data_IF_956996036655
#
_entry.id   IF_956996036655
#
_cell.length_a   1.000
_cell.length_b   1.000
_cell.length_c   1.000
_cell.angle_alpha   90.00
_cell.angle_beta   90.00
_cell.angle_gamma   90.00
#
_symmetry.space_group_name_H-M   'P 1'
#
loop_
_entity.id
_entity.type
_entity.pdbx_description
1 polymer ?
#
# COMPACT_ATOMS: atom_id res chain seq x y z
N UNK A 1 11.01 7.31 -0.40
CA UNK A 1 9.79 6.48 -0.90
C UNK A 1 8.79 6.50 -1.72
N UNK A 2 8.31 5.85 -2.98
CA UNK A 2 7.62 5.87 -4.14
C UNK A 2 6.01 5.46 -3.74
N UNK A 3 4.70 6.20 -4.48
CA UNK A 3 3.79 5.78 -4.42
C UNK A 3 3.06 5.94 -5.40
N UNK A 4 2.11 5.79 -6.19
CA UNK A 4 0.98 5.28 -7.34
C UNK A 4 0.14 6.30 -6.72
N UNK A 5 -0.34 7.19 -7.12
CA UNK A 5 -0.98 7.89 -6.46
C UNK A 5 -2.38 8.63 -7.82
N UNK A 6 -3.80 9.31 -7.56
CA UNK A 6 -4.51 10.38 -8.20
C UNK A 6 -3.91 11.04 -7.64
N UNK A 7 -3.03 12.23 -8.09
CA UNK A 7 -2.59 13.55 -7.91
C UNK A 7 -3.44 14.43 -7.89
N UNK A 8 -4.60 14.72 -8.25
CA UNK A 8 -5.75 15.65 -8.59
C UNK A 8 -6.43 15.50 -7.10
N UNK A 9 -6.68 14.20 -6.95
CA UNK A 9 -6.99 13.51 -5.13
C UNK A 9 -6.17 14.06 -4.08
N UNK A 10 -5.06 13.84 -4.53
CA UNK A 10 -4.09 14.38 -2.85
C UNK A 10 -3.82 15.89 -3.25
N UNK A 11 -3.50 16.50 -4.61
CA UNK A 11 -3.82 17.66 -4.34
C UNK A 11 -4.66 19.07 -3.61
N UNK A 12 -5.72 18.11 -4.14
CA UNK A 12 -7.09 18.67 -3.67
C UNK A 12 -7.07 18.67 -1.75
N UNK A 13 -6.85 17.31 -1.82
CA UNK A 13 -6.82 16.91 -0.15
C UNK A 13 -5.46 18.29 0.94
N UNK A 14 -4.24 18.40 0.01
CA UNK A 14 -3.44 19.28 0.82
C UNK A 14 -3.62 20.85 0.81
N UNK A 15 -4.51 21.22 -0.03
CA UNK A 15 -5.18 22.64 -0.30
C UNK A 15 -6.54 22.46 0.71
N UNK A 16 -7.04 21.48 0.97
CA UNK A 16 -8.40 21.96 2.10
C UNK A 16 -7.73 21.64 3.10
N UNK A 17 -6.91 20.86 3.41
CA UNK A 17 -6.58 20.32 5.02
C UNK A 17 -5.16 20.63 5.20
N UNK A 18 -3.98 20.68 4.27
CA UNK A 18 -2.87 20.19 4.41
C UNK A 18 -2.01 18.51 4.58
N UNK A 19 -2.51 17.90 4.37
CA UNK A 19 -2.53 16.67 4.59
C UNK A 19 -3.60 15.75 3.65
N UNK A 20 -3.06 14.60 3.45
CA UNK A 20 -4.14 13.34 2.80
C UNK A 20 -4.29 12.45 3.60
N UNK A 21 -5.23 11.92 3.73
CA UNK A 21 -5.16 10.52 4.40
C UNK A 21 -5.84 9.53 3.58
N UNK A 22 -5.45 8.14 2.83
CA UNK A 22 -6.87 7.47 2.10
C UNK A 22 -7.90 7.02 2.75
N UNK A 23 -9.01 6.71 2.35
CA UNK A 23 -10.03 7.02 2.90
C UNK A 23 -10.39 5.31 2.19
N UNK A 24 -10.90 4.71 3.51
CA UNK A 24 -11.21 3.03 3.86
C UNK A 24 -12.79 2.95 3.15
N UNK A 25 -13.82 4.07 3.22
CA UNK A 25 -15.04 3.90 2.72
C UNK A 25 -14.59 4.34 1.38
N UNK A 26 -13.77 4.86 1.12
CA UNK A 26 -13.69 5.48 -0.56
C UNK A 26 -13.19 4.06 -0.94
N UNK A 27 -12.30 3.79 -1.02
CA UNK A 27 -11.62 2.26 -1.49
C UNK A 27 -12.21 0.94 -1.47
N UNK A 28 -13.61 1.09 -0.56
CA UNK A 28 -14.58 0.04 -0.77
C UNK A 28 -15.27 0.31 -1.89
N UNK A 29 -15.41 1.41 -1.65
CA UNK A 29 -16.90 1.83 -2.51
C UNK A 29 -15.89 1.55 -3.93
N UNK A 30 -14.93 2.31 -4.41
CA UNK A 30 -14.17 1.79 -5.58
C UNK A 30 -13.86 0.28 -5.64
N UNK A 31 -13.49 -0.84 -5.26
CA UNK A 31 -13.23 -1.66 -5.45
C UNK A 31 -14.80 -2.42 -6.11
N UNK A 32 -15.91 -2.22 -5.09
CA UNK A 32 -16.92 -2.49 -5.79
C UNK A 32 -17.70 -2.09 -7.21
N UNK A 33 -17.30 -0.99 -7.47
CA UNK A 33 -17.38 -0.11 -8.54
C UNK A 33 -16.82 -0.84 -9.91
N UNK A 34 -15.58 -1.17 -9.43
CA UNK A 34 -14.60 -2.01 -10.68
C UNK A 34 -15.02 -2.97 -11.25
N UNK A 35 -15.19 -3.83 -9.59
CA UNK A 35 -15.13 -5.86 -9.86
C UNK A 35 -16.91 -5.86 -10.00
N UNK A 36 -18.04 -4.87 -9.45
CA UNK A 36 -19.09 -5.73 -9.79
C UNK A 36 -19.98 -5.34 -8.43
N UNK A 37 -18.83 -6.44 -7.42
CA UNK A 37 -19.47 -7.06 -6.45
C UNK A 37 -18.66 -6.63 -5.17
N UNK A 38 -18.90 -6.98 -3.94
CA UNK A 38 -17.94 -6.59 -2.81
C UNK A 38 -16.70 -7.96 -2.70
N UNK A 39 -16.97 -8.93 -3.55
CA UNK A 39 -15.90 -10.81 -3.03
C UNK A 39 -14.73 -10.18 -3.10
N UNK A 40 -14.11 -9.50 -3.73
CA UNK A 40 -12.54 -9.01 -3.81
C UNK A 40 -12.70 -8.37 -2.74
N UNK A 41 -13.08 -7.48 -2.08
CA UNK A 41 -12.94 -6.30 -1.45
C UNK A 41 -13.10 -7.23 0.14
N UNK A 42 -13.74 -8.29 0.75
CA UNK A 42 -14.16 -9.24 1.80
C UNK A 42 -13.17 -9.93 1.83
N UNK A 43 -12.69 -10.68 0.62
CA UNK A 43 -11.52 -11.37 0.27
C UNK A 43 -9.95 -10.66 1.18
N UNK A 44 -9.81 -9.11 0.54
CA UNK A 44 -8.41 -8.63 0.69
C UNK A 44 -8.42 -7.83 1.73
N UNK A 45 -9.82 -6.91 2.14
CA UNK A 45 -9.98 -5.75 3.36
C UNK A 45 -9.23 -6.48 4.54
N UNK A 46 -9.62 -8.28 5.10
CA UNK A 46 -8.90 -8.48 6.33
C UNK A 46 -7.39 -8.23 6.14
N UNK A 47 -7.13 -8.59 5.17
CA UNK A 47 -5.58 -8.00 5.27
C UNK A 47 -4.80 -6.88 5.61
N UNK A 48 -5.60 -6.22 5.15
CA UNK A 48 -5.52 -4.34 5.07
C UNK A 48 -5.78 -3.76 6.92
N UNK A 49 -7.10 -4.42 7.33
CA UNK A 49 -6.96 -4.24 9.16
C UNK A 49 -5.88 -5.02 9.60
N UNK A 50 -5.35 -6.08 9.59
CA UNK A 50 -4.20 -6.77 10.26
C UNK A 50 -3.35 -5.89 10.46
N UNK A 51 -2.28 -5.37 8.52
CA UNK A 51 -1.70 -4.38 8.58
C UNK A 51 -1.92 -3.27 9.52
N UNK A 52 -3.23 -2.76 9.53
CA UNK A 52 -3.22 -1.64 10.40
C UNK A 52 -3.12 -1.77 12.12
N UNK A 53 -3.62 -2.64 12.57
CA UNK A 53 -3.67 -3.31 13.47
C UNK A 53 -2.27 -3.79 14.06
N UNK A 54 -1.00 -4.11 13.11
CA UNK A 54 0.49 -3.90 13.47
C UNK A 54 1.09 -2.55 13.53
N UNK A 55 0.69 -1.65 12.59
CA UNK A 55 1.00 -0.31 12.46
C UNK A 55 0.46 0.56 14.32
N UNK A 56 -0.23 -0.06 14.43
CA UNK A 56 -0.51 0.61 15.93
C UNK A 56 -0.31 0.12 17.04
N UNK A 57 -0.13 -1.13 16.97
CA UNK A 57 1.19 -1.70 17.97
C UNK A 57 2.49 -1.41 18.10
N UNK A 58 2.64 -0.83 16.86
CA UNK A 58 4.43 -0.14 16.68
C UNK A 58 3.89 1.26 16.59
N UNK A 59 3.02 2.04 17.44
CA UNK A 59 2.77 3.35 17.87
C UNK A 59 2.41 4.40 16.66
N UNK A 60 1.99 3.42 15.59
CA UNK A 60 1.34 4.34 14.15
C UNK A 60 -0.14 4.19 14.14
N UNK A 61 -1.17 4.72 15.28
CA UNK A 61 -2.46 4.90 15.09
C UNK A 61 -3.01 5.02 13.72
N UNK A 62 -4.34 4.86 13.35
CA UNK A 62 -5.05 5.23 12.71
C UNK A 62 -5.36 6.64 12.61
N UNK A 63 -5.12 7.74 11.86
CA UNK A 63 -5.44 9.26 12.08
C UNK A 63 -6.87 9.99 12.37
N UNK A 64 -7.98 8.54 11.68
CA UNK A 64 -9.35 8.48 11.54
C UNK A 64 -9.66 7.27 11.94
N UNK A 65 -11.14 6.91 12.14
CA UNK A 65 -12.26 5.58 12.01
C UNK A 65 -12.04 5.44 10.52
N UNK A 66 -12.16 6.44 9.83
CA UNK A 66 -12.23 5.25 7.97
C UNK A 66 -10.76 5.92 7.48
N UNK A 67 -9.71 6.06 8.08
CA UNK A 67 -8.94 5.74 7.47
C UNK A 67 -8.04 4.81 6.70
N UNK A 68 -7.44 4.78 5.93
CA UNK A 68 -6.88 3.30 5.15
C UNK A 68 -5.34 3.67 4.86
N UNK A 69 -4.67 2.69 5.21
CA UNK A 69 -2.56 2.72 4.80
C UNK A 69 -2.51 3.80 3.67
N UNK A 70 -1.49 4.55 3.49
CA UNK A 70 -1.13 4.49 2.28
C UNK A 70 0.26 3.62 1.94
N UNK A 71 0.07 3.19 0.51
CA UNK A 71 0.82 2.05 0.07
C UNK A 71 2.03 2.82 -0.59
N UNK A 72 3.03 2.32 -0.11
CA UNK A 72 4.54 2.83 -0.91
C UNK A 72 5.52 2.23 -1.37
N UNK A 73 6.17 2.10 -2.33
CA UNK A 73 7.74 1.11 -2.46
C UNK A 73 8.81 1.96 -1.78
N UNK A 74 9.53 0.92 -0.77
CA UNK A 74 10.68 1.54 -0.24
C UNK A 74 12.04 1.05 -1.24
N UNK A 75 11.51 -0.28 -1.88
CA UNK A 75 12.65 -1.07 -2.14
C UNK A 75 12.36 -1.95 -3.53
N UNK A 76 12.87 -2.23 -4.17
CA UNK A 76 12.52 -3.55 -5.24
C UNK A 76 13.26 -3.98 -5.93
N UNK A 77 13.24 -5.30 -6.34
CA UNK A 77 14.67 -5.80 -7.04
C UNK A 77 13.97 -6.32 -8.26
N UNK A 78 14.93 -6.29 -9.75
CA UNK A 78 14.30 -6.91 -11.03
C UNK A 78 14.89 -8.32 -10.92
N UNK A 79 14.24 -8.69 -12.15
CA UNK A 79 14.62 -9.76 -12.80
C UNK A 79 16.34 -10.31 -12.61
N UNK A 80 17.27 -9.54 -12.47
CA UNK A 80 18.47 -9.54 -12.57
C UNK A 80 19.32 -9.76 -11.60
N UNK A 81 18.19 -9.53 -10.70
CA UNK A 81 18.93 -9.59 -8.58
C UNK A 81 19.30 -7.98 -8.40
N UNK A 82 19.29 -6.68 -9.73
CA UNK A 82 19.27 -5.61 -9.06
C UNK A 82 18.53 -4.55 -8.17
N UNK A 83 19.02 -4.21 -7.45
CA UNK A 83 18.21 -3.51 -6.16
C UNK A 83 17.79 -2.07 -7.18
N UNK A 84 16.44 -1.71 -6.80
CA UNK A 84 15.76 -0.29 -6.76
C UNK A 84 15.06 0.14 -6.40
N UNK A 85 14.97 1.76 -6.04
CA UNK A 85 14.21 2.75 -4.96
C UNK A 85 12.87 3.13 -5.92
N UNK A 86 13.06 3.59 -6.74
CA UNK A 86 12.09 4.17 -7.77
C UNK A 86 11.42 3.39 -8.87
N UNK A 87 9.97 2.73 -8.59
CA UNK A 87 9.09 1.94 -9.23
C UNK A 87 9.53 2.87 -11.17
N UNK A 88 9.60 1.75 -11.66
CA UNK A 88 9.85 1.47 -13.47
C UNK A 88 8.91 0.95 -13.74
N UNK A 89 8.06 2.29 -14.89
CA UNK A 89 6.85 1.29 -15.40
C UNK A 89 6.83 0.89 -16.94
N UNK A 90 8.23 0.43 -17.00
CA UNK A 90 9.14 -0.40 -18.15
C UNK A 90 9.08 -2.15 -17.70
N UNK A 91 8.69 -2.27 -16.24
CA UNK A 91 8.96 -3.54 -15.99
C UNK A 91 7.11 -3.75 -15.61
N UNK A 92 6.79 -5.38 -16.23
CA UNK A 92 5.89 -5.54 -15.82
C UNK A 92 4.81 -5.69 -14.58
N UNK A 93 5.25 -5.47 -13.54
CA UNK A 93 4.48 -5.63 -12.49
C UNK A 93 4.22 -3.95 -12.08
N UNK A 94 4.34 -3.12 -12.77
CA UNK A 94 4.22 -1.64 -12.87
C UNK A 94 3.90 -0.89 -13.91
N UNK A 95 3.16 -1.63 -14.90
CA UNK A 95 3.26 -1.19 -16.59
C UNK A 95 1.49 -1.08 -16.43
N UNK A 96 1.12 -1.69 -15.91
CA UNK A 96 -0.66 -1.96 -16.00
C UNK A 96 -1.71 -1.67 -15.19
N UNK A 97 -1.16 -1.80 -13.92
CA UNK A 97 -1.55 -1.97 -12.55
C UNK A 97 -1.68 -0.38 -12.28
N UNK A 98 -0.72 0.33 -12.80
CA UNK A 98 -0.96 1.86 -12.18
C UNK A 98 -1.35 3.13 -13.44
N UNK A 99 -2.37 2.43 -14.51
CA UNK A 99 -2.36 3.75 -15.67
C UNK A 99 -3.79 4.20 -14.88
N UNK A 100 -3.50 5.27 -14.97
CA UNK A 100 -4.17 6.83 -14.90
C UNK A 100 -3.46 7.25 -13.35
N UNK A 101 -2.69 6.79 -12.74
CA UNK A 101 -2.07 7.41 -11.74
C UNK A 101 -0.71 7.50 -11.90
N UNK A 102 -0.23 9.13 -10.90
CA UNK A 102 1.30 9.35 -10.99
C UNK A 102 1.71 8.76 -9.91
N UNK A 103 3.32 8.68 -10.06
CA UNK A 103 3.98 8.34 -9.36
C UNK A 103 4.75 9.59 -8.21
N UNK A 104 4.44 9.40 -6.92
CA UNK A 104 4.76 10.28 -5.88
C UNK A 104 6.19 9.95 -5.55
N UNK A 105 7.39 10.81 -5.47
CA UNK A 105 8.40 10.50 -4.45
C UNK A 105 7.91 11.10 -3.06
N UNK A 106 8.13 10.54 -1.78
CA UNK A 106 7.36 11.01 -0.82
C UNK A 106 8.91 10.74 0.01
N UNK A 107 8.27 12.01 1.11
CA UNK A 107 9.56 12.02 2.31
C UNK A 107 8.53 11.64 3.47
N UNK A 108 9.03 10.86 4.26
CA UNK A 108 8.39 10.38 5.62
C UNK A 108 9.20 9.99 7.26
N UNK A 109 9.08 10.68 7.95
CA UNK A 109 9.86 9.45 8.92
C UNK A 109 9.44 8.29 9.38
N UNK A 110 10.51 7.61 9.21
CA UNK A 110 10.69 6.50 10.00
C UNK A 110 9.75 5.91 11.07
N UNK A 111 9.28 7.04 12.13
CA UNK A 111 8.47 5.92 12.96
C UNK A 111 7.11 6.23 11.86
N UNK A 112 6.93 6.56 11.25
CA UNK A 112 5.69 6.57 10.53
C UNK A 112 5.04 5.47 9.16
N UNK A 113 6.24 4.98 9.17
CA UNK A 113 6.33 3.66 8.07
C UNK A 113 6.65 2.41 8.78
N UNK A 114 5.60 1.24 8.50
CA UNK A 114 5.93 -0.08 8.19
C UNK A 114 6.47 -0.95 7.26
N UNK A 115 7.68 -1.20 7.67
CA UNK A 115 8.10 -1.95 5.93
C UNK A 115 7.37 -3.20 5.80
N UNK A 116 7.17 -3.98 4.60
CA UNK A 116 6.85 -5.51 4.92
C UNK A 116 7.34 -6.25 3.43
N UNK A 117 7.65 -7.18 3.83
CA UNK A 117 8.14 -7.84 2.54
C UNK A 117 6.60 -8.23 1.60
N UNK A 118 6.76 -7.94 0.52
CA UNK A 118 5.70 -8.13 -0.45
C UNK A 118 5.55 -9.20 -0.41
N UNK A 119 6.12 -10.61 -0.77
CA UNK A 119 5.86 -11.84 -1.06
C UNK A 119 5.59 -12.46 0.16
N UNK A 120 6.11 -12.43 1.98
CA UNK A 120 5.46 -12.53 3.28
C UNK A 120 4.16 -11.77 3.00
N UNK A 121 4.05 -10.51 2.87
CA UNK A 121 2.52 -9.78 2.89
C UNK A 121 1.68 -10.74 2.24
N UNK A 122 2.10 -11.64 1.27
CA UNK A 122 0.95 -12.16 0.27
C UNK A 122 0.26 -13.62 1.26
N UNK A 123 1.49 -13.75 2.41
CA UNK A 123 1.01 -15.15 3.11
C UNK A 123 -0.34 -14.63 3.94
N UNK A 124 -0.36 -13.29 4.33
CA UNK A 124 -1.65 -12.88 5.09
C UNK A 124 -2.97 -12.20 4.37
N UNK A 125 -3.01 -11.97 3.04
CA UNK A 125 -3.62 -12.02 2.15
C UNK A 125 -4.23 -13.05 1.80
N UNK A 126 -3.56 -14.31 1.50
CA UNK A 126 -4.06 -15.71 1.03
C UNK A 126 -4.54 -16.58 2.30
N UNK A 127 -4.51 -15.94 3.71
CA UNK A 127 -4.16 -16.79 5.24
C UNK A 127 -3.67 -17.90 5.36
N UNK A 128 -2.16 -18.30 4.38
CA UNK A 128 -1.70 -18.91 4.36
C UNK A 128 0.07 -18.94 5.59
N UNK A 129 0.03 -20.32 6.24
CA UNK A 129 1.15 -19.86 6.97
C UNK A 129 2.41 -19.45 6.42
N UNK A 130 3.33 -18.37 7.17
CA UNK A 130 4.73 -18.01 6.48
C UNK A 130 5.57 -18.13 7.51
N UNK A 131 6.51 -19.25 7.03
CA UNK A 131 7.53 -19.33 7.10
C UNK A 131 8.66 -18.07 7.57
N UNK A 132 9.13 -17.95 8.70
CA UNK A 132 10.17 -16.81 8.88
C UNK A 132 11.11 -16.76 8.08
N UNK A 133 11.58 -15.28 7.58
CA UNK A 133 12.88 -15.74 6.86
C UNK A 133 13.62 -16.08 7.81
N UNK A 134 14.22 -17.13 7.33
CA UNK A 134 15.25 -18.21 7.62
C UNK A 134 16.41 -17.12 7.76
N UNK A 135 17.25 -16.50 8.66
CA UNK A 135 18.38 -15.42 8.54
C UNK A 135 19.49 -16.13 8.83
N UNK A 136 19.10 -17.84 8.62
CA UNK A 136 20.64 -18.00 8.72
C UNK A 136 21.37 -19.10 7.88
N UNK A 137 20.29 -18.97 6.45
CA UNK A 137 20.38 -19.36 5.38
C UNK A 137 20.96 -18.63 4.02
#
# INVERSE_FOLDING_TARGET
>A
MYSFQRWPDVRAAFDRSGSYTPSWSAARAKSIAEDGDSDWWDDISPAYEWMMGEMEHKGMPRPNPDAAPLWAWARWVDSKGRAHTRPDRRYSGFRNQYDGLELLHLRVDENRVLCTDFDQYHCVINRWPCAPLDAGT
#
